data_IF_202683002596
#
_entry.id   IF_202683002596
#
_cell.length_a   1.000
_cell.length_b   1.000
_cell.length_c   1.000
_cell.angle_alpha   90.00
_cell.angle_beta   90.00
_cell.angle_gamma   90.00
#
_symmetry.space_group_name_H-M   'P 1'
#
loop_
_entity.id
_entity.type
_entity.pdbx_description
1 polymer ?
#
# COMPACT_ATOMS: atom_id res chain seq x y z
N UNK A 1 1.77 -19.75 13.05
CA UNK A 1 2.89 -20.57 11.87
C UNK A 1 3.99 -19.11 11.80
N UNK A 2 4.96 -20.12 12.04
CA UNK A 2 6.15 -18.84 11.98
C UNK A 2 6.58 -18.65 10.41
N UNK A 3 7.31 -17.62 10.13
CA UNK A 3 7.65 -17.62 9.03
C UNK A 3 8.65 -18.49 8.15
N UNK A 4 9.11 -19.46 8.91
CA UNK A 4 9.75 -20.71 8.16
C UNK A 4 8.68 -21.53 8.07
N UNK A 5 8.08 -21.81 8.79
CA UNK A 5 6.85 -22.78 8.10
C UNK A 5 6.02 -22.30 6.84
N UNK A 6 5.79 -21.11 7.10
CA UNK A 6 4.91 -20.58 5.87
C UNK A 6 6.18 -20.45 4.86
N UNK A 7 6.99 -20.62 4.44
CA UNK A 7 8.26 -20.24 3.41
C UNK A 7 8.19 -21.26 2.86
N UNK A 8 8.85 -22.82 3.56
CA UNK A 8 8.52 -24.18 3.52
C UNK A 8 7.21 -24.82 2.56
N UNK A 9 5.99 -24.01 3.57
CA UNK A 9 4.52 -24.63 2.79
C UNK A 9 4.16 -23.91 1.38
N UNK A 10 4.60 -22.83 1.34
CA UNK A 10 4.69 -22.03 0.01
C UNK A 10 5.83 -22.10 -1.30
N UNK A 11 6.14 -23.14 -0.61
CA UNK A 11 7.70 -23.31 -1.93
C UNK A 11 9.18 -21.88 -1.95
N UNK A 12 8.89 -21.17 -1.43
CA UNK A 12 9.03 -19.64 -1.51
C UNK A 12 10.50 -19.77 -0.54
N UNK A 13 11.79 -19.07 -0.77
CA UNK A 13 12.29 -18.77 0.26
C UNK A 13 11.81 -17.49 1.19
N UNK A 14 12.63 -17.68 2.04
CA UNK A 14 12.36 -16.96 3.43
C UNK A 14 13.17 -15.55 3.00
N UNK A 15 14.10 -15.15 2.54
CA UNK A 15 14.68 -14.23 1.68
C UNK A 15 13.94 -13.04 0.78
N UNK A 16 13.55 -14.15 -0.37
CA UNK A 16 12.41 -13.49 -1.08
C UNK A 16 11.28 -12.83 -0.50
N UNK A 17 10.02 -13.51 0.68
CA UNK A 17 9.57 -13.07 1.62
C UNK A 17 9.87 -12.21 2.25
N UNK A 18 10.98 -11.95 2.68
CA UNK A 18 11.70 -10.75 4.10
C UNK A 18 11.47 -9.34 2.78
N UNK A 19 11.81 -9.56 1.43
CA UNK A 19 12.52 -8.49 0.36
C UNK A 19 10.87 -7.72 0.41
N UNK A 20 9.66 -8.88 -0.01
CA UNK A 20 8.25 -8.02 -0.15
C UNK A 20 7.91 -7.74 0.69
N UNK A 21 8.09 -7.94 1.85
CA UNK A 21 7.63 -7.05 3.25
C UNK A 21 8.36 -6.24 3.41
N UNK A 22 9.67 -6.19 2.74
CA UNK A 22 10.23 -4.56 3.24
C UNK A 22 9.72 -3.50 1.60
N UNK A 23 8.88 -3.90 0.72
CA UNK A 23 8.75 -3.84 -0.58
C UNK A 23 9.70 -3.19 -1.36
N UNK A 24 10.92 -3.74 -1.29
CA UNK A 24 11.56 -4.20 -2.43
C UNK A 24 11.83 -4.90 -3.04
N UNK A 25 10.24 -5.74 -3.25
CA UNK A 25 10.11 -6.80 -4.28
C UNK A 25 8.50 -6.95 -4.36
N UNK A 26 8.11 -6.82 -5.87
CA UNK A 26 6.35 -6.81 -6.15
C UNK A 26 6.26 -8.11 -6.15
N UNK A 27 5.35 -8.68 -5.38
CA UNK A 27 4.90 -10.26 -5.37
C UNK A 27 3.96 -10.73 -6.80
N UNK A 28 4.24 -11.93 -7.38
CA UNK A 28 3.70 -12.50 -8.35
C UNK A 28 2.14 -12.66 -8.23
N UNK A 29 1.50 -12.88 -8.75
CA UNK A 29 -0.04 -13.31 -8.88
C UNK A 29 0.64 -14.77 -8.37
N UNK A 30 1.11 -15.52 -8.72
CA UNK A 30 1.51 -16.95 -8.85
C UNK A 30 2.10 -17.39 -7.60
N UNK A 31 3.22 -15.97 -6.91
CA UNK A 31 3.45 -16.36 -5.57
C UNK A 31 2.06 -16.12 -4.55
N UNK A 32 1.64 -15.01 -4.65
CA UNK A 32 0.12 -14.85 -4.01
C UNK A 32 -0.45 -16.12 -3.93
N UNK A 33 -0.60 -16.44 -5.06
CA UNK A 33 -1.74 -17.95 -4.92
C UNK A 33 -0.80 -18.68 -4.01
N UNK A 34 0.25 -19.17 -4.06
CA UNK A 34 0.99 -20.07 -3.61
C UNK A 34 0.88 -19.95 -2.08
N UNK A 35 1.27 -18.44 -1.54
CA UNK A 35 1.26 -17.73 0.22
C UNK A 35 -0.33 -17.83 0.18
N UNK A 36 -1.23 -18.04 -0.26
CA UNK A 36 -2.66 -17.73 0.09
C UNK A 36 -3.18 -19.35 0.60
N UNK A 37 -2.63 -20.27 -0.72
CA UNK A 37 -2.45 -21.74 -0.50
C UNK A 37 -1.82 -22.37 1.05
N UNK A 38 -0.86 -22.05 1.12
CA UNK A 38 0.24 -22.10 2.33
C UNK A 38 -0.80 -21.55 3.83
N UNK A 39 -1.18 -20.59 3.78
CA UNK A 39 -2.25 -20.16 4.78
C UNK A 39 -3.38 -20.42 4.67
N UNK A 40 -4.21 -21.42 3.54
CA UNK A 40 -5.48 -21.71 3.87
C UNK A 40 -6.13 -20.79 3.68
N UNK A 41 -6.07 -19.84 2.96
CA UNK A 41 -6.59 -18.30 2.65
C UNK A 41 -7.24 -18.40 1.58
N UNK A 42 -8.33 -18.17 0.96
CA UNK A 42 -8.97 -18.24 -0.35
C UNK A 42 -8.30 -16.84 -1.14
N UNK A 43 -8.39 -16.89 -2.33
CA UNK A 43 -7.41 -15.90 -2.89
C UNK A 43 -8.58 -14.30 -3.63
N UNK A 44 -9.46 -14.78 -3.45
CA UNK A 44 -10.45 -13.94 -3.73
C UNK A 44 -11.00 -13.20 -2.44
N UNK A 45 -10.43 -13.78 -1.48
CA UNK A 45 -10.83 -12.98 -0.57
C UNK A 45 -9.74 -12.25 0.04
N UNK A 46 -8.84 -12.45 -0.19
CA UNK A 46 -7.59 -11.25 0.08
C UNK A 46 -7.75 -10.55 -1.22
N UNK A 47 -7.80 -10.58 -2.35
CA UNK A 47 -8.02 -9.32 -3.59
C UNK A 47 -8.89 -9.02 -2.94
N UNK A 48 -10.23 -9.35 -2.54
CA UNK A 48 -11.46 -8.42 -2.10
C UNK A 48 -11.06 -7.35 -0.96
N UNK A 49 -10.23 -7.73 0.26
CA UNK A 49 -9.56 -7.20 1.16
C UNK A 49 -8.34 -5.80 0.75
N UNK A 50 -7.61 -6.43 -0.38
CA UNK A 50 -7.29 -5.31 -1.07
C UNK A 50 -7.99 -4.34 -1.86
N UNK A 51 -8.95 -4.85 -2.73
CA UNK A 51 -9.82 -3.93 -3.50
C UNK A 51 -10.25 -2.62 -2.52
N UNK A 52 -10.58 -3.41 -1.09
CA UNK A 52 -11.33 -2.64 -0.25
C UNK A 52 -10.45 -1.27 0.24
N UNK A 53 -9.48 -2.09 0.62
CA UNK A 53 -8.23 -0.98 0.73
C UNK A 53 -7.30 -0.34 0.05
N UNK A 54 -7.63 -0.16 -1.05
CA UNK A 54 -7.27 0.60 -2.54
C UNK A 54 -8.07 1.36 -2.86
N UNK A 55 -9.52 1.23 -2.63
CA UNK A 55 -10.85 2.29 -3.03
C UNK A 55 -10.84 2.85 -1.54
N UNK A 56 -10.42 2.46 -0.10
CA UNK A 56 -10.04 3.50 0.89
C UNK A 56 -9.06 4.44 1.04
N UNK A 57 -8.47 4.20 0.35
CA UNK A 57 -7.11 4.83 -0.16
C UNK A 57 -7.24 6.27 -1.04
N UNK A 58 -7.62 5.73 -2.13
CA UNK A 58 -8.44 6.54 -3.83
C UNK A 58 -9.58 7.83 -2.69
N UNK A 59 -10.24 7.43 -1.70
CA UNK A 59 -11.42 7.86 -1.42
C UNK A 59 -10.80 9.35 -0.29
N UNK A 60 -9.82 9.12 0.33
CA UNK A 60 -9.11 9.76 0.97
C UNK A 60 -7.92 11.10 0.46
N UNK A 61 -7.24 10.26 -0.71
CA UNK A 61 -6.47 11.30 -1.94
C UNK A 61 -7.37 11.53 -2.20
N UNK A 62 -8.85 12.07 -2.70
CA UNK A 62 -9.98 12.60 -3.74
C UNK A 62 -10.39 13.58 -2.95
N UNK A 63 -10.36 13.02 -1.11
CA UNK A 63 -11.56 14.44 -0.14
C UNK A 63 -9.68 15.67 -0.12
N UNK A 64 -8.47 14.88 -0.09
CA UNK A 64 -7.84 16.06 0.15
C UNK A 64 -7.12 17.06 -1.37
N UNK A 65 -7.52 16.25 -2.49
CA UNK A 65 -7.46 17.19 -3.34
C UNK A 65 -8.88 18.14 -3.72
N UNK A 66 -9.93 17.94 -2.90
CA UNK A 66 -11.03 18.90 -2.66
C UNK A 66 -11.18 20.12 -1.38
N UNK A 67 -10.05 20.09 -0.86
CA UNK A 67 -9.66 21.30 -0.12
C UNK A 67 -9.58 22.53 -0.69
N UNK A 68 -10.08 23.26 -0.23
CA UNK A 68 -9.96 25.08 -1.01
C UNK A 68 -8.80 25.39 -0.71
N UNK A 69 -7.78 25.57 -1.82
CA UNK A 69 -6.60 26.04 -1.69
C UNK A 69 -6.61 27.56 -0.34
N UNK A 70 -6.46 27.59 0.36
CA UNK A 70 -6.36 28.68 1.15
C UNK A 70 -5.41 30.15 0.11
N UNK A 71 -6.57 30.99 -0.08
CA UNK A 71 -5.38 32.14 -0.51
C UNK A 71 -4.83 32.74 -0.16
N UNK A 72 -3.09 32.58 -0.59
CA UNK A 72 -2.17 33.01 -0.11
C UNK A 72 -2.51 34.33 -0.09
N UNK A 73 -1.95 34.99 1.43
CA UNK A 73 -1.75 36.10 1.58
C UNK A 73 -1.27 37.05 0.30
N UNK A 74 -1.58 37.89 0.06
CA UNK A 74 -0.60 38.40 -1.18
C UNK A 74 -0.28 39.41 -0.32
N UNK A 75 1.26 38.96 -0.07
CA UNK A 75 1.56 40.57 0.64
C UNK A 75 1.08 41.92 -0.17
N UNK A 76 0.74 42.69 0.58
CA UNK A 76 0.53 44.03 0.39
C UNK A 76 2.13 44.91 0.02
N UNK A 77 2.86 45.49 -0.91
CA UNK A 77 3.79 45.66 -0.80
C UNK A 77 3.77 47.11 0.18
N UNK A 78 4.25 47.39 0.94
CA UNK A 78 4.78 48.33 1.80
C UNK A 78 5.18 49.43 0.74
N UNK A 79 4.57 50.61 0.92
CA UNK A 79 5.14 51.88 0.23
C UNK A 79 6.56 52.17 1.37
N UNK A 80 7.65 51.95 0.79
CA UNK A 80 8.70 52.72 1.38
C UNK A 80 9.24 54.04 1.31
N UNK A 81 8.39 54.76 2.23
CA UNK A 81 8.42 56.41 2.27
C UNK A 81 10.00 56.75 3.18
N UNK A 82 10.99 56.80 2.36
CA UNK A 82 11.89 58.00 2.73
C UNK A 82 13.36 58.34 1.83
#
# INVERSE_FOLDING_TARGET
>A
MTLRQLSARARVSLGYISEIERGHKEASSELLASLCSALDLPLSRLLGEVTDSVAAHERRTAQVASLPAVPARTGEPVPSAA
#
